data_IF_626502315250
#
_entry.id   IF_626502315250
#
_cell.length_a   1.000
_cell.length_b   1.000
_cell.length_c   1.000
_cell.angle_alpha   90.00
_cell.angle_beta   90.00
_cell.angle_gamma   90.00
#
_symmetry.space_group_name_H-M   'P 1'
#
loop_
_entity.id
_entity.type
_entity.pdbx_description
1 polymer ?
#
# COMPACT_ATOMS: atom_id res chain seq x y z
N UNK A 1 10.54 -31.85 3.08
CA UNK A 1 9.48 -31.21 3.31
C UNK A 1 10.70 -30.05 2.85
N UNK A 2 9.99 -28.75 1.99
CA UNK A 2 10.73 -27.86 1.83
C UNK A 2 9.76 -26.25 2.59
N UNK A 3 10.55 -25.51 3.39
CA UNK A 3 9.98 -23.91 3.51
C UNK A 3 10.50 -23.22 3.13
N UNK A 4 9.15 -22.30 2.56
CA UNK A 4 9.26 -21.13 1.68
C UNK A 4 9.40 -20.22 2.65
N UNK A 5 10.09 -19.03 2.38
CA UNK A 5 9.85 -17.56 2.98
C UNK A 5 9.90 -16.84 1.73
N UNK A 6 9.27 -15.22 1.87
CA UNK A 6 8.76 -14.47 0.83
C UNK A 6 9.37 -13.37 1.89
N UNK A 7 10.16 -12.26 1.16
CA UNK A 7 10.03 -11.39 2.12
C UNK A 7 10.49 -9.93 1.06
N UNK A 8 10.13 -9.11 1.50
CA UNK A 8 10.18 -8.20 0.47
C UNK A 8 11.61 -7.95 0.08
N UNK A 9 11.90 -6.85 -0.55
CA UNK A 9 13.27 -6.57 -1.94
C UNK A 9 13.89 -5.77 -1.12
N UNK A 10 13.42 -4.85 -0.49
CA UNK A 10 14.38 -3.58 0.16
C UNK A 10 13.46 -2.87 1.69
N UNK A 11 14.38 -2.61 2.50
CA UNK A 11 13.82 -2.31 3.93
C UNK A 11 14.85 -1.32 4.26
N UNK A 12 14.01 0.06 4.74
CA UNK A 12 14.76 0.83 5.44
C UNK A 12 14.23 1.59 6.86
N UNK A 13 15.14 1.21 7.50
CA UNK A 13 15.07 1.44 8.97
C UNK A 13 15.77 2.59 9.74
N UNK A 14 15.08 3.57 10.27
CA UNK A 14 15.48 4.76 11.49
C UNK A 14 15.35 5.65 11.23
N UNK A 15 15.27 6.68 12.07
CA UNK A 15 15.04 8.13 11.85
C UNK A 15 15.22 8.65 10.61
N UNK A 16 14.61 9.52 9.78
CA UNK A 16 15.05 10.36 8.61
C UNK A 16 14.32 8.55 7.25
N UNK A 17 14.73 7.71 7.74
CA UNK A 17 14.59 6.87 6.51
C UNK A 17 12.94 7.08 5.62
N UNK A 18 12.15 7.88 5.88
CA UNK A 18 11.38 8.23 4.74
C UNK A 18 12.66 8.92 3.54
N UNK A 19 13.71 9.79 3.77
CA UNK A 19 14.28 10.39 2.60
C UNK A 19 14.85 9.77 1.92
N UNK A 20 14.60 8.51 2.31
CA UNK A 20 15.07 7.54 0.83
C UNK A 20 13.90 6.78 -0.60
N UNK A 21 13.12 7.68 -0.29
CA UNK A 21 11.69 7.61 -1.32
C UNK A 21 11.81 7.60 -2.57
N UNK A 22 12.15 9.35 -2.72
CA UNK A 22 12.64 9.62 -3.97
C UNK A 22 13.88 8.58 -4.56
N UNK A 23 14.79 8.82 -3.99
CA UNK A 23 15.42 7.41 -4.12
C UNK A 23 15.28 6.29 -5.16
N UNK A 24 14.12 5.72 -4.14
CA UNK A 24 13.53 4.51 -4.92
C UNK A 24 12.40 4.40 -5.82
N UNK A 25 12.19 5.66 -5.99
CA UNK A 25 11.31 6.16 -6.98
C UNK A 25 11.90 6.78 -8.69
N UNK A 26 13.10 7.51 -8.17
CA UNK A 26 14.09 8.17 -9.24
C UNK A 26 14.56 6.48 -10.17
N UNK A 27 15.01 5.44 -8.88
CA UNK A 27 15.95 4.15 -9.76
C UNK A 27 14.56 3.93 -10.72
N UNK A 28 13.49 4.31 -10.69
CA UNK A 28 12.68 2.90 -11.24
C UNK A 28 12.25 3.82 -12.68
N UNK A 29 11.99 5.19 -12.54
CA UNK A 29 11.97 6.32 -13.42
C UNK A 29 9.97 6.25 -13.11
N UNK A 30 9.57 6.12 -12.09
CA UNK A 30 8.61 7.02 -11.92
C UNK A 30 7.95 7.73 -11.65
N UNK A 31 6.81 8.43 -12.64
CA UNK A 31 6.50 9.72 -12.86
C UNK A 31 5.17 10.23 -11.66
N UNK A 32 4.62 9.50 -11.13
CA UNK A 32 3.81 10.04 -10.12
C UNK A 32 3.19 9.05 -9.20
N UNK A 33 3.21 9.62 -8.04
CA UNK A 33 2.80 8.78 -6.78
C UNK A 33 1.53 8.69 -6.34
N UNK A 34 0.99 7.55 -6.12
CA UNK A 34 -0.47 7.58 -5.41
C UNK A 34 -0.02 7.49 -3.88
N UNK A 35 -0.28 8.08 -3.30
CA UNK A 35 -0.23 8.78 -1.96
C UNK A 35 -1.47 7.87 -0.87
N UNK A 36 -1.64 6.49 -0.54
CA UNK A 36 -2.61 5.87 0.28
C UNK A 36 -2.65 6.26 1.83
N UNK A 37 -3.55 6.83 2.13
CA UNK A 37 -3.57 7.22 3.62
C UNK A 37 -5.00 7.22 4.65
N UNK A 38 -5.29 7.42 5.40
CA UNK A 38 -6.04 8.03 6.28
C UNK A 38 -6.28 9.28 6.14
N UNK A 39 -7.78 9.89 6.67
CA UNK A 39 -7.84 11.10 6.65
C UNK A 39 -7.09 11.72 8.16
N UNK A 40 -7.21 10.73 9.39
CA UNK A 40 -6.94 11.39 10.18
C UNK A 40 -5.35 11.40 10.19
N UNK A 41 -4.61 11.07 9.90
CA UNK A 41 -2.67 11.02 9.30
C UNK A 41 -2.84 12.54 8.32
N UNK A 42 -3.56 12.59 7.39
CA UNK A 42 -3.61 14.10 6.61
C UNK A 42 -3.90 14.80 7.55
N UNK A 43 -4.88 14.88 8.74
CA UNK A 43 -5.23 16.17 9.60
C UNK A 43 -4.55 16.24 10.36
N UNK A 44 -3.67 15.49 10.98
CA UNK A 44 -2.39 15.49 12.03
C UNK A 44 -1.25 15.84 11.21
N UNK A 45 -1.38 15.78 10.14
CA UNK A 45 0.27 16.28 9.11
C UNK A 45 1.25 15.05 8.90
N UNK A 46 0.42 13.68 9.76
CA UNK A 46 1.69 12.69 9.40
C UNK A 46 2.08 12.58 7.80
N UNK A 47 1.28 12.47 7.25
CA UNK A 47 1.01 12.33 5.91
C UNK A 47 2.11 13.56 5.35
N UNK A 48 1.95 14.63 5.71
CA UNK A 48 2.35 15.70 5.16
C UNK A 48 4.58 15.41 5.25
N UNK A 49 4.80 14.80 6.34
CA UNK A 49 6.04 14.88 5.84
C UNK A 49 6.50 13.77 5.08
N UNK A 50 5.53 12.98 4.33
CA UNK A 50 6.04 12.37 3.12
C UNK A 50 5.80 13.16 1.82
N UNK A 51 4.86 13.83 2.14
CA UNK A 51 4.83 14.23 0.70
C UNK A 51 5.64 15.60 0.49
N UNK A 52 5.92 16.39 1.74
CA UNK A 52 6.95 16.95 1.87
C UNK A 52 8.34 16.58 1.48
N UNK A 53 8.47 15.32 1.45
CA UNK A 53 9.61 14.65 0.76
C UNK A 53 9.82 14.45 -0.84
N UNK A 54 8.51 14.28 -1.22
CA UNK A 54 8.42 14.54 -2.28
C UNK A 54 8.26 15.68 -3.53
N UNK A 55 7.82 16.41 -2.74
CA UNK A 55 7.67 18.33 -3.14
C UNK A 55 8.95 18.48 -3.12
N UNK A 56 9.92 18.82 -2.30
CA UNK A 56 11.74 18.81 -2.07
C UNK A 56 12.12 18.00 -3.42
N UNK A 57 11.83 16.97 -3.66
CA UNK A 57 12.66 16.11 -5.08
C UNK A 57 11.70 16.13 -5.96
N UNK A 58 10.61 17.30 -6.21
CA UNK A 58 9.82 17.42 -7.70
C UNK A 58 9.16 16.57 -7.90
N UNK A 59 8.77 15.16 -7.56
CA UNK A 59 8.17 14.22 -7.46
C UNK A 59 6.70 14.59 -7.06
N UNK A 60 5.92 14.47 -8.90
CA UNK A 60 4.03 14.43 -8.60
C UNK A 60 3.44 13.41 -7.49
N UNK A 61 2.79 13.96 -7.37
CA UNK A 61 1.66 13.21 -6.09
C UNK A 61 0.57 13.26 -6.53
N UNK A 62 -0.72 12.28 -6.11
CA UNK A 62 -1.84 12.45 -5.27
C UNK A 62 -2.03 11.61 -4.17
N UNK A 63 -3.27 12.40 -3.21
CA UNK A 63 -3.57 11.83 -2.01
C UNK A 63 -4.90 11.18 -2.02
N UNK A 64 -5.43 9.19 -1.79
CA UNK A 64 -6.15 9.24 -1.17
C UNK A 64 -6.13 8.79 -0.04
N UNK A 65 -7.22 9.78 0.72
CA UNK A 65 -7.39 9.76 2.23
C UNK A 65 -8.93 8.93 2.65
N UNK A 66 -9.67 8.19 1.36
CA UNK A 66 -10.74 7.61 2.18
C UNK A 66 -10.80 6.27 2.79
N UNK A 67 -9.30 6.06 3.42
CA UNK A 67 -8.82 4.78 4.60
C UNK A 67 -9.85 4.60 5.49
N UNK A 68 -10.50 3.85 5.75
CA UNK A 68 -11.57 3.58 6.59
C UNK A 68 -10.46 2.63 7.16
N UNK A 69 -10.65 2.45 9.14
CA UNK A 69 -10.66 1.03 9.75
C UNK A 69 -11.25 0.07 9.74
N UNK A 70 -10.34 -0.81 9.74
CA UNK A 70 -10.70 -1.84 8.77
C UNK A 70 -11.40 -1.96 7.49
N UNK A 71 -10.49 -2.29 6.84
CA UNK A 71 -11.22 -1.72 5.39
C UNK A 71 -12.05 -2.75 4.65
N UNK A 72 -13.18 -2.08 3.70
CA UNK A 72 -13.72 -2.44 3.43
C UNK A 72 -13.49 -3.00 1.49
N UNK A 73 -14.87 -3.90 1.30
CA UNK A 73 -14.45 -4.29 -0.30
C UNK A 73 -15.04 -2.76 -0.95
N UNK A 74 -15.58 -1.73 -0.36
CA UNK A 74 -16.19 -0.45 -1.05
C UNK A 74 -14.95 0.42 -1.57
N UNK A 75 -14.08 0.37 0.01
CA UNK A 75 -12.58 1.20 0.29
C UNK A 75 -12.02 0.87 -0.70
N UNK A 76 -11.57 -0.32 -1.06
CA UNK A 76 -10.99 -0.90 -1.84
C UNK A 76 -11.23 -0.63 -3.28
N UNK A 77 -11.95 -0.71 -3.63
CA UNK A 77 -12.78 -0.31 -5.07
C UNK A 77 -12.68 1.07 -5.41
N UNK A 78 -13.02 1.67 -4.39
CA UNK A 78 -13.36 3.41 -4.54
C UNK A 78 -11.35 3.80 -4.86
N UNK A 79 -10.41 2.97 -3.89
CA UNK A 79 -9.17 3.46 -4.37
C UNK A 79 -8.56 2.67 -5.43
N UNK A 80 -9.10 1.49 -5.62
CA UNK A 80 -8.79 0.85 -7.88
C UNK A 80 -9.13 2.39 -8.53
N UNK A 81 -10.29 2.71 -8.63
CA UNK A 81 -10.86 3.74 -9.28
C UNK A 81 -10.18 5.05 -9.45
N UNK A 82 -9.79 5.55 -7.95
CA UNK A 82 -9.22 6.81 -7.99
C UNK A 82 -7.49 6.66 -8.39
N UNK A 83 -6.96 5.43 -8.13
CA UNK A 83 -5.39 4.95 -8.53
C UNK A 83 -5.82 5.36 -10.22
N UNK A 84 -6.41 4.67 -11.20
CA UNK A 84 -6.64 4.38 -12.27
C UNK A 84 -7.17 5.86 -12.47
N UNK A 85 -7.79 6.69 -12.31
CA UNK A 85 -7.79 8.20 -12.54
C UNK A 85 -6.48 9.38 -12.12
N UNK A 86 -5.78 8.94 -11.51
CA UNK A 86 -4.57 9.48 -11.13
C UNK A 86 -4.01 9.74 -12.38
N UNK A 87 -3.77 8.49 -12.76
CA UNK A 87 -2.55 8.33 -13.59
C UNK A 87 -1.49 8.04 -13.48
N UNK A 88 -0.86 7.64 -11.77
CA UNK A 88 0.14 7.19 -10.84
C UNK A 88 0.33 6.04 -11.26
N UNK A 89 1.41 5.90 -11.10
CA UNK A 89 2.33 4.59 -11.54
C UNK A 89 3.09 3.45 -10.75
N UNK A 90 3.63 4.13 -9.34
CA UNK A 90 3.41 3.94 -8.05
C UNK A 90 2.56 3.61 -6.91
N UNK A 91 2.78 3.41 -5.73
CA UNK A 91 1.78 3.36 -4.42
C UNK A 91 2.77 3.93 -3.17
N UNK A 92 2.94 5.08 -2.29
CA UNK A 92 3.56 5.38 -1.14
C UNK A 92 2.38 5.29 -0.21
N UNK A 93 2.26 4.18 0.67
CA UNK A 93 1.28 3.35 1.66
C UNK A 93 1.90 4.32 2.47
N UNK A 94 0.97 5.39 3.37
CA UNK A 94 1.31 5.64 5.04
C UNK A 94 0.34 5.22 5.89
N UNK A 95 0.38 4.61 6.75
CA UNK A 95 0.01 4.15 7.89
C UNK A 95 -0.25 3.18 8.48
N UNK A 96 -1.28 2.51 9.69
CA UNK A 96 -1.23 1.37 9.79
C UNK A 96 -2.01 -0.10 9.31
N UNK A 97 -2.00 -1.13 9.82
CA UNK A 97 -2.12 -2.01 9.09
C UNK A 97 -3.49 -1.78 7.84
N UNK A 98 -4.34 -1.02 8.17
CA UNK A 98 -5.33 -1.03 7.17
C UNK A 98 -4.88 0.16 6.49
N UNK A 99 -4.54 0.84 6.05
CA UNK A 99 -3.72 1.69 5.08
C UNK A 99 -2.82 0.67 3.97
N UNK A 100 -1.96 -0.03 4.42
CA UNK A 100 -1.17 -0.98 3.51
C UNK A 100 -1.92 -2.51 3.29
N UNK A 101 -3.64 -2.99 3.79
CA UNK A 101 -4.03 -3.65 3.44
C UNK A 101 -5.13 -3.13 2.54
N UNK A 102 -5.37 -1.89 2.46
CA UNK A 102 -5.78 -1.27 1.33
C UNK A 102 -5.10 -1.08 0.27
N UNK A 103 -3.79 -0.37 0.25
CA UNK A 103 -3.08 -0.28 -0.66
C UNK A 103 -2.82 -1.50 -1.49
N UNK A 104 -2.84 -2.55 -0.45
CA UNK A 104 -2.46 -4.02 -1.01
C UNK A 104 -3.58 -4.31 -2.63
N UNK A 105 -4.99 -4.68 -1.73
CA UNK A 105 -5.90 -4.71 -2.58
C UNK A 105 -6.06 -3.40 -3.75
N UNK A 106 -5.75 -2.33 -3.86
CA UNK A 106 -5.32 -1.65 -4.75
C UNK A 106 -4.11 -2.05 -5.61
N UNK A 107 -2.95 -1.83 -5.41
CA UNK A 107 -2.07 -2.32 -6.24
C UNK A 107 -2.53 -3.63 -7.12
N UNK A 108 -2.59 -4.83 -6.56
CA UNK A 108 -3.13 -6.08 -6.60
C UNK A 108 -3.76 -6.15 -8.10
N UNK A 109 -5.10 -5.65 -8.14
CA UNK A 109 -6.40 -5.15 -8.43
C UNK A 109 -5.98 -4.54 -9.60
N UNK A 110 -5.00 -3.44 -9.84
CA UNK A 110 -5.03 -2.32 -10.84
C UNK A 110 -4.34 -2.88 -12.12
N UNK A 111 -3.13 -4.23 -11.31
CA UNK A 111 -2.40 -4.91 -12.49
C UNK A 111 -3.63 -6.69 -12.80
N UNK A 112 -3.93 -6.80 -11.97
CA UNK A 112 -5.10 -7.90 -12.21
C UNK A 112 -6.29 -7.82 -12.07
N UNK A 113 -6.93 -7.51 -13.42
CA UNK A 113 -8.38 -6.77 -13.14
C UNK A 113 -9.43 -7.58 -13.55
N UNK A 114 -9.02 -8.88 -13.29
CA UNK A 114 -9.79 -10.07 -13.64
C UNK A 114 -10.28 -10.31 -11.84
N UNK A 115 -9.51 -9.90 -11.20
CA UNK A 115 -9.63 -9.62 -9.68
C UNK A 115 -10.49 -8.69 -9.12
N UNK A 116 -11.22 -7.91 -10.20
CA UNK A 116 -11.92 -6.46 -9.53
C UNK A 116 -13.29 -7.00 -9.22
N UNK A 117 -13.40 -7.93 -8.84
CA UNK A 117 -14.46 -8.58 -7.49
C UNK A 117 -13.37 -8.83 -6.46
N UNK A 118 -13.32 -8.02 -5.42
CA UNK A 118 -12.77 -8.49 -3.93
C UNK A 118 -12.02 -9.50 -3.68
N UNK A 119 -14.16 -10.20 -3.00
CA UNK A 119 -14.04 -10.90 -2.77
C UNK A 119 -13.06 -12.67 -3.35
N UNK A 120 -12.98 -12.93 -4.47
CA UNK A 120 -12.40 -13.85 -5.77
C UNK A 120 -10.55 -13.34 -4.53
N UNK A 121 -9.99 -12.18 -4.30
CA UNK A 121 -9.34 -12.46 -3.78
C UNK A 121 -8.71 -13.29 -2.54
N UNK A 122 -9.85 -13.59 -1.74
CA UNK A 122 -10.28 -14.46 -0.61
C UNK A 122 -9.27 -15.53 -0.94
N UNK A 123 -8.15 -15.73 0.42
CA UNK A 123 -7.27 -17.10 0.79
C UNK A 123 -6.39 -16.63 -0.10
N UNK A 124 -5.93 -17.50 -1.21
CA UNK A 124 -4.79 -17.78 -2.22
C UNK A 124 -5.65 -17.56 -3.34
N UNK A 125 -5.29 -16.32 -3.85
CA UNK A 125 -5.67 -16.61 -5.39
C UNK A 125 -4.81 -16.07 -6.34
N UNK A 126 -4.65 -17.01 -7.17
CA UNK A 126 -4.38 -17.07 -8.72
C UNK A 126 -3.64 -16.05 -10.01
N UNK A 127 -3.28 -14.92 -9.05
CA UNK A 127 -2.74 -13.64 -9.59
C UNK A 127 -1.87 -13.81 -10.32
N UNK A 128 -1.76 -13.73 -11.46
CA UNK A 128 -0.48 -13.75 -12.48
C UNK A 128 0.94 -12.90 -12.42
N UNK A 129 0.50 -11.60 -12.32
CA UNK A 129 1.23 -10.39 -12.07
C UNK A 129 1.39 -9.86 -11.09
N UNK A 130 2.59 -8.91 -10.81
CA UNK A 130 2.81 -8.64 -9.44
C UNK A 130 2.06 -7.63 -9.48
N UNK A 131 1.17 -6.63 -7.73
CA UNK A 131 0.49 -5.26 -7.95
C UNK A 131 1.71 -3.89 -8.51
N UNK A 132 0.85 -3.79 -8.32
CA UNK A 132 1.97 -2.17 -8.29
C UNK A 132 2.78 -2.03 -7.36
N UNK A 133 3.79 -1.43 -7.88
CA UNK A 133 5.33 -1.27 -7.05
C UNK A 133 4.52 0.03 -5.81
N UNK A 134 4.87 -0.84 -4.80
CA UNK A 134 4.41 -0.12 -3.23
C UNK A 134 5.88 0.65 -2.24
N UNK A 135 5.77 1.12 -2.07
CA UNK A 135 6.53 1.82 -0.59
C UNK A 135 5.75 1.78 0.37
N UNK A 136 5.97 1.05 1.13
CA UNK A 136 4.88 1.13 2.71
C UNK A 136 5.62 1.53 3.95
N UNK A 137 5.26 2.39 4.73
CA UNK A 137 5.33 3.26 5.36
C UNK A 137 4.84 3.01 6.45
N UNK A 138 5.00 2.58 7.61
CA UNK A 138 3.95 1.79 9.18
C UNK A 138 4.27 3.11 9.96
N UNK A 139 2.97 3.46 9.74
CA UNK A 139 3.01 4.81 11.16
C UNK A 139 2.52 3.68 12.63
N UNK A 140 2.45 2.59 13.01
CA UNK A 140 2.03 1.66 13.82
C UNK A 140 3.11 0.58 14.07
N UNK A 141 3.34 0.11 14.95
CA UNK A 141 4.00 -1.07 15.24
C UNK A 141 2.98 -1.98 15.63
N UNK A 142 3.09 -3.51 14.72
CA UNK A 142 1.71 -3.85 14.82
C UNK A 142 1.82 -4.92 13.83
N UNK A 143 0.99 -4.99 12.95
CA UNK A 143 0.71 -5.96 12.36
C UNK A 143 1.70 -6.58 10.99
N UNK A 144 2.99 -5.84 10.82
CA UNK A 144 4.17 -6.03 9.98
C UNK A 144 3.37 -6.26 8.60
N UNK A 145 2.42 -5.62 8.14
CA UNK A 145 1.64 -5.42 7.02
C UNK A 145 2.81 -4.87 5.61
N UNK A 146 3.90 -3.92 5.98
CA UNK A 146 4.67 -3.67 5.06
C UNK A 146 5.72 -4.46 4.69
N UNK A 147 5.78 -5.82 5.69
CA UNK A 147 6.75 -7.17 4.77
C UNK A 147 5.83 -8.09 4.86
N UNK A 148 4.62 -7.88 4.53
CA UNK A 148 3.94 -9.37 4.65
C UNK A 148 3.39 -9.41 3.33
N UNK A 149 2.97 -10.77 3.01
CA UNK A 149 1.88 -11.31 1.90
C UNK A 149 0.45 -11.35 2.02
N UNK A 150 0.27 -10.78 3.09
CA UNK A 150 -1.17 -11.00 3.71
C UNK A 150 -1.58 -9.58 3.70
N UNK A 151 -2.99 -9.32 3.66
CA UNK A 151 -4.08 -8.25 4.19
C UNK A 151 -5.27 -8.93 4.55
N UNK A 152 -5.94 -8.64 5.31
CA UNK A 152 -7.62 -8.25 5.40
C UNK A 152 -8.79 -7.58 5.09
N UNK A 153 -9.45 -7.58 4.46
CA UNK A 153 -10.64 -7.12 4.11
C UNK A 153 -11.71 -7.49 5.04
N UNK A 154 -12.70 -6.02 5.26
CA UNK A 154 -14.34 -6.14 5.75
C UNK A 154 -15.23 -6.66 4.56
N UNK A 155 -15.95 -7.48 4.42
CA UNK A 155 -17.46 -7.95 3.88
C UNK A 155 -18.58 -7.08 4.57
N UNK A 156 -18.62 -6.36 4.45
CA UNK A 156 -19.92 -5.25 5.25
C UNK A 156 -21.18 -6.29 4.79
N UNK A 157 -21.44 -6.88 3.99
CA UNK A 157 -22.73 -7.12 3.19
C UNK A 157 -23.01 -8.68 4.53
N UNK A 158 -21.78 -9.32 4.55
CA UNK A 158 -21.64 -10.79 5.32
C UNK A 158 -21.18 -10.35 6.25
N UNK A 159 -21.25 -9.30 6.86
CA UNK A 159 -20.50 -8.58 7.74
C UNK A 159 -19.25 -10.02 9.01
N UNK A 160 -18.70 -10.13 7.86
CA UNK A 160 -17.02 -11.19 8.23
C UNK A 160 -15.76 -10.31 7.42
N UNK A 161 -14.67 -10.83 8.08
CA UNK A 161 -13.30 -10.77 7.75
C UNK A 161 -13.21 -11.67 6.82
N UNK A 162 -12.27 -11.61 5.85
CA UNK A 162 -11.59 -12.60 5.38
C UNK A 162 -10.03 -12.03 4.82
N UNK A 163 -9.62 -13.14 4.62
CA UNK A 163 -7.97 -13.05 4.51
C UNK A 163 -7.65 -13.22 3.28
N UNK A 164 -7.28 -12.16 2.39
CA UNK A 164 -5.76 -12.42 1.27
C UNK A 164 -4.30 -12.88 1.60
N UNK A 165 -3.99 -13.54 0.74
CA UNK A 165 -2.26 -14.14 0.80
C UNK A 165 -1.85 -14.05 -0.70
N UNK A 166 -1.45 -13.62 -0.86
CA UNK A 166 -0.62 -12.74 -2.20
C UNK A 166 1.09 -12.53 -2.03
N UNK A 167 1.92 -13.74 -2.52
CA UNK A 167 3.08 -13.20 -2.86
C UNK A 167 3.33 -12.38 -3.89
N UNK A 168 2.57 -11.74 -4.96
CA UNK A 168 2.83 -10.72 -5.85
C UNK A 168 2.24 -9.60 -5.15
N UNK A 169 1.96 -9.36 -4.20
CA UNK A 169 1.51 -8.10 -3.41
C UNK A 169 2.25 -7.79 -2.46
N UNK A 170 3.32 -8.24 -2.00
CA UNK A 170 4.21 -8.10 -0.92
C UNK A 170 4.80 -6.65 -1.17
N UNK A 171 4.90 -5.49 -0.44
CA UNK A 171 5.21 -4.03 -0.56
C UNK A 171 6.94 -4.72 -1.02
N UNK A 172 7.41 -3.68 -2.25
CA UNK A 172 8.58 -4.11 -2.40
C UNK A 172 9.83 -3.14 -1.65
N UNK A 173 8.82 -2.31 -1.06
CA UNK A 173 9.95 -1.42 -0.27
C UNK A 173 9.44 -1.28 0.76
N UNK A 174 9.75 -1.33 2.40
CA UNK A 174 9.50 -1.03 3.60
C UNK A 174 10.24 0.13 4.08
N UNK A 175 9.56 1.18 4.63
CA UNK A 175 10.16 2.52 5.05
C UNK A 175 9.81 3.15 6.53
N UNK A 176 10.60 2.17 7.54
CA UNK A 176 10.36 1.81 8.75
C UNK A 176 10.82 3.41 9.71
N UNK A 177 10.45 4.04 9.57
CA UNK A 177 10.92 5.51 10.26
C UNK A 177 10.16 5.93 11.92
N UNK A 178 11.19 5.90 12.65
CA UNK A 178 10.17 5.71 14.38
C UNK A 178 9.87 7.33 14.59
N UNK A 179 9.92 8.49 13.34
CA UNK A 179 9.56 9.51 13.02
C UNK A 179 7.71 10.06 13.03
N UNK A 180 7.69 8.66 12.06
CA UNK A 180 6.25 8.58 11.50
C UNK A 180 5.08 7.93 12.51
#
# INVERSE_FOLDING_TARGET
MANRFVLNNISYHGAGAIQEIPGEIARREFSKVFVATDADLVRFGVTKKVTDVLDEAGIAWEVFSDIKPNPTIENVQAGVTAFKASGADCIVAVGGGSAMDTAKGIGIIATNPEFADVVSLEGVAPTTKHAVFTIAVPTTAGTAAEVTINYVITDTEKERKFVCVDVNDIPEVAVVDPEM
#
